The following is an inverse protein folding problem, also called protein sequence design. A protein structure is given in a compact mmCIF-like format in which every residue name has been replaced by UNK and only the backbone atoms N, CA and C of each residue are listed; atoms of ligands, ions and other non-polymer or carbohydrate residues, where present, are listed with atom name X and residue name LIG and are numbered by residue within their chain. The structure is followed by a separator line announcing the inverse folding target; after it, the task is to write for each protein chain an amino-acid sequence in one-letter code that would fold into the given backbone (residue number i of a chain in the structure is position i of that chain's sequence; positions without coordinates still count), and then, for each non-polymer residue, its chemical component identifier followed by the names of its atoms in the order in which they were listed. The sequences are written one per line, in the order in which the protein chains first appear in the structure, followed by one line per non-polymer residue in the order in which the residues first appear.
data_IF_149752255922
#
_entry.id   IF_149752255922
#
_cell.length_a   1.000
_cell.length_b   1.000
_cell.length_c   1.000
_cell.angle_alpha   90.00
_cell.angle_beta   90.00
_cell.angle_gamma   90.00
#
_symmetry.space_group_name_H-M   'P 1'
#
loop_
_entity.id
_entity.type
_entity.pdbx_description
1 polymer ?
#
# COMPACT_ATOMS: atom_id res chain seq x y z
N UNK A 1 9.25 -39.35 12.93
CA UNK A 1 9.85 -38.26 12.79
C UNK A 1 8.74 -37.20 11.66
N UNK A 2 8.20 -36.61 12.51
CA UNK A 2 7.22 -35.69 11.80
C UNK A 2 8.24 -34.43 11.44
N UNK A 3 7.93 -34.35 10.05
CA UNK A 3 8.52 -33.24 9.05
C UNK A 3 7.55 -32.68 9.53
N UNK A 4 7.87 -31.25 9.88
CA UNK A 4 7.01 -29.92 9.94
C UNK A 4 7.14 -29.53 8.63
N UNK A 5 6.98 -29.71 7.70
CA UNK A 5 6.38 -29.68 6.35
C UNK A 5 5.66 -28.48 6.30
N UNK A 6 6.10 -27.24 6.82
CA UNK A 6 5.19 -26.21 6.54
C UNK A 6 5.39 -25.24 5.10
N UNK A 7 4.67 -25.83 4.30
CA UNK A 7 4.91 -25.55 2.83
C UNK A 7 4.21 -24.27 2.39
N UNK A 8 4.89 -23.61 1.81
CA UNK A 8 4.16 -22.18 0.68
C UNK A 8 3.08 -22.89 -0.15
N UNK A 9 2.03 -22.50 -0.22
CA UNK A 9 0.68 -23.23 -0.35
C UNK A 9 0.55 -22.06 -1.80
N UNK A 10 -0.40 -22.94 -3.38
CA UNK A 10 -0.88 -21.38 -3.84
C UNK A 10 -2.57 -21.61 -3.67
N UNK A 11 -3.41 -20.58 -3.80
CA UNK A 11 -5.05 -20.53 -3.74
C UNK A 11 -4.70 -19.10 -4.55
N UNK A 12 -6.17 -18.95 -4.71
CA UNK A 12 -7.12 -17.65 -4.95
C UNK A 12 -7.55 -17.35 -3.53
N UNK A 13 -7.98 -15.54 -4.14
CA UNK A 13 -8.62 -15.09 -2.95
C UNK A 13 -10.39 -15.39 -2.84
N UNK A 14 -10.79 -15.74 -2.22
CA UNK A 14 -12.08 -15.66 -1.70
C UNK A 14 -12.87 -14.39 -1.43
N UNK A 15 -12.27 -13.92 -0.06
CA UNK A 15 -12.81 -12.69 0.61
C UNK A 15 -11.33 -11.70 0.92
N UNK A 16 -11.75 -10.96 1.04
CA UNK A 16 -11.00 -9.74 1.68
C UNK A 16 -11.48 -8.93 2.45
N UNK A 17 -11.31 -8.89 3.70
CA UNK A 17 -12.09 -9.18 5.38
C UNK A 17 -11.03 -8.23 6.52
N UNK A 18 -12.19 -8.48 7.71
CA UNK A 18 -11.38 -7.98 8.79
C UNK A 18 -11.48 -6.69 9.56
N UNK A 19 -10.69 -6.13 10.37
CA UNK A 19 -10.65 -4.81 10.53
C UNK A 19 -10.28 -4.06 9.56
N UNK A 20 -10.25 -3.08 9.79
CA UNK A 20 -9.69 -1.91 8.85
C UNK A 20 -8.64 -1.08 9.97
N UNK A 21 -7.31 -0.62 8.96
CA UNK A 21 -5.86 -0.42 9.52
C UNK A 21 -6.42 1.16 9.72
N UNK A 22 -5.03 1.41 10.15
CA UNK A 22 -5.39 3.26 9.71
C UNK A 22 -5.91 3.70 8.41
N UNK A 23 -5.53 3.28 7.15
CA UNK A 23 -5.63 3.87 6.00
C UNK A 23 -7.37 3.62 5.47
N UNK A 24 -7.97 2.61 6.39
CA UNK A 24 -9.05 2.06 5.88
C UNK A 24 -8.91 0.39 5.62
N UNK A 25 -7.98 0.17 5.21
CA UNK A 25 -7.54 -0.86 4.53
C UNK A 25 -8.03 -1.94 5.34
N UNK A 26 -8.94 -3.33 4.45
CA UNK A 26 -8.79 -4.45 5.18
C UNK A 26 -7.57 -5.59 5.94
N UNK A 27 -7.51 -5.66 6.84
CA UNK A 27 -6.04 -6.67 7.21
C UNK A 27 -6.10 -8.06 7.44
N UNK A 28 -7.07 -8.82 6.38
CA UNK A 28 -7.25 -10.00 6.05
C UNK A 28 -7.62 -10.92 5.44
N UNK A 29 -7.77 -11.90 4.56
CA UNK A 29 -8.36 -12.26 3.33
C UNK A 29 -8.56 -13.74 3.92
N UNK A 30 -9.41 -14.42 2.92
CA UNK A 30 -9.11 -15.79 2.95
C UNK A 30 -8.99 -16.19 1.55
N UNK A 31 -8.43 -17.73 1.58
CA UNK A 31 -8.14 -18.25 0.35
C UNK A 31 -8.67 -19.60 0.17
N UNK A 32 -8.99 -19.62 -1.41
CA UNK A 32 -9.34 -21.44 -1.40
C UNK A 32 -8.13 -21.41 -2.07
N UNK A 33 -8.06 -23.04 -1.15
CA UNK A 33 -6.52 -23.44 -1.79
C UNK A 33 -6.27 -24.05 -3.28
N UNK A 34 -5.46 -23.88 -4.26
CA UNK A 34 -5.46 -24.91 -5.68
C UNK A 34 -5.17 -26.24 -5.02
N UNK A 35 -4.63 -26.94 -4.15
CA UNK A 35 -4.44 -28.41 -3.85
C UNK A 35 -5.55 -28.84 -3.06
N UNK A 36 -6.66 -28.31 -2.35
CA UNK A 36 -7.81 -28.49 -1.54
C UNK A 36 -9.23 -28.13 -1.84
N UNK A 37 -9.83 -28.57 -3.12
CA UNK A 37 -10.70 -28.50 -3.38
C UNK A 37 -11.47 -29.07 -2.42
N UNK A 38 -12.05 -27.45 -1.41
CA UNK A 38 -13.82 -27.26 -0.92
C UNK A 38 -13.38 -26.77 0.01
N UNK A 39 -12.25 -26.66 0.61
CA UNK A 39 -12.21 -25.36 2.18
C UNK A 39 -11.38 -24.18 1.98
N UNK A 40 -12.23 -23.27 2.54
CA UNK A 40 -11.58 -21.69 2.56
C UNK A 40 -11.13 -22.16 3.68
N UNK A 41 -9.87 -21.00 3.39
CA UNK A 41 -8.94 -20.63 5.06
C UNK A 41 -9.91 -20.27 5.80
N UNK A 42 -8.99 -20.32 6.91
CA UNK A 42 -9.43 -19.23 8.19
C UNK A 42 -8.70 -18.40 7.40
N UNK A 43 -8.98 -16.58 8.13
CA UNK A 43 -8.87 -15.02 7.85
C UNK A 43 -7.31 -15.36 8.07
N UNK A 44 -6.70 -15.22 6.58
CA UNK A 44 -4.89 -15.27 7.02
C UNK A 44 -4.49 -13.71 6.81
N UNK A 45 -3.19 -12.78 7.37
CA UNK A 45 -2.92 -12.18 7.51
C UNK A 45 -2.84 -11.28 6.15
N UNK A 46 -2.62 -10.08 5.46
CA UNK A 46 -2.69 -9.39 4.59
C UNK A 46 -1.30 -8.73 4.78
N UNK A 47 -0.15 -8.77 4.69
CA UNK A 47 1.01 -7.81 4.94
C UNK A 47 0.71 -6.45 4.34
N UNK A 48 1.32 -5.76 5.44
CA UNK A 48 0.60 -4.10 4.75
C UNK A 48 1.13 -3.57 3.44
N UNK A 49 1.91 -3.99 3.02
CA UNK A 49 2.53 -3.89 1.38
C UNK A 49 1.63 -4.37 0.47
N UNK A 50 0.46 -5.34 0.85
CA UNK A 50 -0.62 -5.81 -0.42
C UNK A 50 -1.78 -5.19 0.61
N UNK A 51 -2.07 -4.70 1.22
CA UNK A 51 -3.66 -4.19 1.63
C UNK A 51 -3.89 -2.93 0.73
N UNK A 52 -5.37 -2.79 0.35
CA UNK A 52 -5.81 -1.98 -0.34
C UNK A 52 -5.60 -1.55 -1.92
N UNK A 53 -5.59 -0.37 -2.36
CA UNK A 53 -4.86 -0.11 -3.76
C UNK A 53 -3.02 -0.86 -3.93
N UNK A 54 -2.69 -0.84 -2.81
CA UNK A 54 -1.26 -1.08 -3.16
C UNK A 54 -1.01 -3.01 -3.90
N UNK A 55 -1.82 -3.67 -2.90
CA UNK A 55 -1.82 -5.00 -3.28
C UNK A 55 -2.82 -5.68 -4.01
N UNK A 56 -3.90 -4.42 -3.93
CA UNK A 56 -5.06 -4.60 -5.14
C UNK A 56 -5.55 -6.27 -5.11
N UNK A 57 -5.91 -6.57 -4.14
CA UNK A 57 -6.00 -7.92 -3.98
C UNK A 57 -7.60 -8.01 -3.73
N UNK A 58 -8.37 -8.71 -4.97
CA UNK A 58 -9.57 -9.40 -5.14
C UNK A 58 -10.26 -10.43 -5.45
N UNK A 59 -11.45 -11.27 -5.33
CA UNK A 59 -11.98 -12.19 -5.45
C UNK A 59 -11.42 -12.52 -6.49
N UNK A 60 -10.64 -13.86 -6.61
CA UNK A 60 -9.89 -14.54 -7.95
C UNK A 60 -8.33 -14.44 -8.24
N UNK A 61 -7.72 -13.43 -7.25
CA UNK A 61 -6.53 -12.86 -7.30
C UNK A 61 -5.81 -14.06 -6.88
N UNK A 62 -4.70 -14.70 -7.75
CA UNK A 62 -4.09 -16.03 -7.50
C UNK A 62 -2.79 -14.88 -6.67
N UNK A 63 -2.66 -15.97 -5.24
CA UNK A 63 -1.55 -15.81 -4.38
C UNK A 63 -0.73 -16.83 -4.03
N UNK A 64 0.65 -16.62 -3.13
CA UNK A 64 1.45 -17.72 -2.54
C UNK A 64 1.26 -17.39 -1.16
N UNK A 65 0.80 -18.59 -0.22
CA UNK A 65 0.55 -17.71 1.35
C UNK A 65 1.10 -19.08 1.56
N UNK A 66 1.52 -18.68 3.53
CA UNK A 66 1.97 -19.54 4.49
C UNK A 66 0.78 -20.00 5.05
N UNK A 67 0.68 -21.10 6.15
CA UNK A 67 -0.21 -21.55 6.90
C UNK A 67 0.74 -22.33 8.13
N UNK A 68 0.41 -21.29 9.13
CA UNK A 68 1.01 -22.21 10.33
C UNK A 68 0.12 -23.71 10.61
N UNK A 69 0.43 -24.52 11.60
CA UNK A 69 -0.13 -25.42 12.48
C UNK A 69 -1.37 -24.99 13.33
N UNK A 70 -1.71 -23.82 13.56
CA UNK A 70 -2.46 -23.31 14.56
C UNK A 70 -3.41 -23.17 13.28
N UNK A 71 -3.63 -23.05 12.11
CA UNK A 71 -4.63 -22.60 11.22
C UNK A 71 -4.56 -20.79 11.08
N UNK A 72 -3.58 -20.43 11.71
CA UNK A 72 -3.28 -19.09 11.26
C UNK A 72 -1.84 -18.76 10.02
N UNK A 73 -1.90 -17.68 9.61
CA UNK A 73 -1.03 -17.47 8.37
C UNK A 73 -0.80 -15.97 7.77
N UNK A 74 -0.25 -15.63 6.65
CA UNK A 74 0.19 -14.96 5.61
C UNK A 74 -0.45 -15.23 4.43
N UNK A 75 -0.25 -13.88 3.71
CA UNK A 75 -0.49 -13.61 2.37
C UNK A 75 1.26 -13.42 1.95
N UNK A 76 2.00 -14.14 1.43
CA UNK A 76 3.24 -13.57 0.75
C UNK A 76 3.39 -12.84 -0.23
N UNK A 77 2.37 -13.18 -1.85
CA UNK A 77 2.42 -12.22 -2.93
C UNK A 77 1.29 -12.66 -3.74
N UNK A 78 0.74 -11.85 -4.77
CA UNK A 78 -0.02 -11.81 -5.87
C UNK A 78 1.33 -13.39 -6.57
N UNK A 79 0.55 -14.02 -7.35
CA UNK A 79 1.18 -15.01 -9.00
C UNK A 79 1.38 -14.16 -9.44
N UNK A 80 0.62 -12.73 -10.01
CA UNK A 80 0.78 -12.05 -11.45
C UNK A 80 2.60 -11.21 -11.31
N UNK A 81 3.07 -11.38 -10.07
CA UNK A 81 4.11 -10.13 -10.08
C UNK A 81 4.05 -9.07 -10.33
N UNK A 82 2.74 -8.44 -10.76
CA UNK A 82 2.21 -6.90 -10.68
C UNK A 82 2.27 -6.12 -9.73
N UNK A 83 2.38 -4.94 -10.09
CA UNK A 83 2.41 -3.63 -8.89
C UNK A 83 1.84 -2.70 -9.30
N UNK A 84 1.14 -1.76 -9.35
CA UNK A 84 0.08 -0.74 -10.14
C UNK A 84 0.52 0.68 -9.78
N UNK A 85 1.91 0.45 -8.95
CA UNK A 85 2.68 1.90 -8.47
C UNK A 85 2.03 2.21 -7.83
N UNK A 86 0.80 1.97 -6.78
CA UNK A 86 0.84 3.08 -5.64
C UNK A 86 0.77 2.73 -4.52
N UNK A 87 1.12 3.77 -3.71
CA UNK A 87 1.06 3.02 -2.17
C UNK A 87 0.19 4.32 -1.86
N UNK A 88 -0.89 3.59 -0.76
CA UNK A 88 -2.18 4.49 -0.35
C UNK A 88 -1.52 5.02 0.92
N UNK A 89 -2.35 6.10 1.33
CA UNK A 89 -2.40 7.38 2.50
C UNK A 89 -1.04 7.99 2.77
N UNK A 90 -0.26 8.58 3.87
CA UNK A 90 0.43 9.51 3.90
C UNK A 90 2.09 8.78 3.87
N UNK A 91 3.13 8.99 3.26
CA UNK A 91 4.16 9.03 3.45
C UNK A 91 4.99 9.69 4.15
N UNK A 92 5.89 9.61 5.22
CA UNK A 92 6.79 10.79 5.42
C UNK A 92 8.72 10.16 5.40
N UNK A 93 9.18 10.95 5.25
CA UNK A 93 10.40 10.11 5.01
C UNK A 93 11.51 11.40 6.13
N UNK A 94 11.87 10.18 6.86
CA UNK A 94 12.89 10.75 8.01
C UNK A 94 14.18 11.34 7.95
N UNK A 95 14.70 10.62 7.04
CA UNK A 95 16.16 10.77 6.74
C UNK A 95 16.23 10.39 4.98
N UNK A 96 17.22 11.03 4.51
CA UNK A 96 17.61 11.04 3.05
C UNK A 96 16.93 12.03 2.35
N UNK A 97 16.99 12.20 1.30
CA UNK A 97 16.19 12.61 0.21
C UNK A 97 15.25 11.68 -0.94
N UNK A 98 14.39 12.14 -0.87
CA UNK A 98 13.41 11.68 -2.21
C UNK A 98 13.83 12.46 -3.53
N UNK A 99 14.42 11.60 -4.42
CA UNK A 99 14.43 11.92 -6.03
C UNK A 99 13.68 11.84 -6.93
N UNK A 100 12.76 12.05 -7.64
CA UNK A 100 11.86 12.00 -8.89
C UNK A 100 12.62 12.35 -10.34
N UNK A 101 12.46 11.30 -11.13
CA UNK A 101 12.81 11.42 -12.55
C UNK A 101 11.59 10.94 -13.48
N UNK A 102 11.75 11.30 -14.48
CA UNK A 102 10.93 11.69 -15.96
C UNK A 102 10.20 13.04 -15.53
N UNK A 103 8.87 12.73 -14.81
CA UNK A 103 7.56 13.33 -15.00
C UNK A 103 7.29 14.00 -13.58
N UNK A 104 7.84 14.59 -13.10
CA UNK A 104 7.91 15.10 -11.99
C UNK A 104 6.72 15.29 -10.79
N UNK A 105 6.25 15.91 -9.55
CA UNK A 105 5.39 15.54 -8.77
C UNK A 105 4.00 16.77 -9.48
N UNK A 106 2.58 16.32 -9.43
CA UNK A 106 2.21 16.69 -9.38
C UNK A 106 1.00 16.56 -8.12
N UNK A 107 0.48 18.24 -8.05
CA UNK A 107 -0.41 18.34 -6.76
C UNK A 107 -1.41 19.21 -6.95
N UNK A 108 -2.77 18.25 -7.11
CA UNK A 108 -3.98 18.51 -7.81
C UNK A 108 -4.66 19.59 -7.06
N UNK A 109 -4.90 19.68 -5.81
CA UNK A 109 -5.69 20.07 -4.80
C UNK A 109 -4.91 20.59 -3.45
N UNK A 110 -3.50 20.73 -3.36
CA UNK A 110 -2.83 20.83 -2.31
C UNK A 110 -1.76 22.34 -2.55
N UNK A 111 -0.74 22.69 -2.03
CA UNK A 111 0.06 23.48 -1.84
C UNK A 111 1.71 22.80 -1.54
N UNK A 112 2.08 23.22 -2.31
CA UNK A 112 3.64 22.78 -2.50
C UNK A 112 3.80 24.07 -0.99
N UNK A 113 4.61 23.33 -0.21
CA UNK A 113 5.32 24.00 1.30
C UNK A 113 7.23 24.04 1.13
N UNK A 114 7.86 24.77 0.94
CA UNK A 114 8.95 24.39 0.97
C UNK A 114 9.69 25.48 2.42
N UNK A 115 10.46 24.73 3.59
CA UNK A 115 10.56 25.68 4.80
C UNK A 115 9.03 26.22 5.79
N UNK A 116 8.22 26.05 5.04
CA UNK A 116 7.06 27.07 5.57
C UNK A 116 6.25 27.98 4.80
N UNK A 117 7.10 27.71 3.64
CA UNK A 117 6.67 28.86 2.89
C UNK A 117 6.22 28.31 1.19
N UNK A 118 4.99 28.88 1.41
CA UNK A 118 3.67 28.53 -0.04
C UNK A 118 4.25 28.73 -0.83
N UNK A 119 4.31 27.82 -1.87
CA UNK A 119 4.49 28.07 -3.37
C UNK A 119 3.27 29.18 -4.02
N UNK A 120 1.92 28.27 -3.69
CA UNK A 120 0.89 29.56 -4.23
C UNK A 120 0.27 30.72 -2.89
N UNK A 121 0.98 30.73 -1.79
CA UNK A 121 0.93 31.75 -1.07
C UNK A 121 1.56 33.21 -0.88
N UNK A 122 2.82 32.94 -1.37
CA UNK A 122 3.69 33.55 -0.99
C UNK A 122 4.12 35.19 -1.79
N UNK A 123 4.95 35.77 -1.39
CA UNK A 123 4.80 37.15 -1.59
C UNK A 123 6.24 37.85 -1.84
N UNK A 124 5.95 38.46 -2.87
CA UNK A 124 7.66 39.23 -3.20
C UNK A 124 7.27 40.62 -2.73
N UNK A 125 8.20 40.91 -2.28
CA UNK A 125 8.61 42.32 -1.93
C UNK A 125 9.19 43.48 -3.01
N UNK A 126 8.37 44.43 -3.52
CA UNK A 126 9.88 45.62 -3.94
C UNK A 126 10.57 46.09 -3.93
N UNK A 127 11.45 46.87 -4.00
CA UNK A 127 13.00 47.32 -3.92
C UNK A 127 12.95 48.98 -3.90
N UNK A 128 11.46 49.17 -4.16
CA UNK A 128 11.25 51.32 -4.19
C UNK A 128 10.83 51.40 -3.89
N UNK A 129 9.51 50.90 -2.59
CA UNK A 129 8.57 51.28 -1.41
C UNK A 129 8.27 50.71 -0.58
N UNK A 130 8.72 49.13 -0.44
CA UNK A 130 7.88 47.81 0.46
C UNK A 130 6.88 47.16 -0.09
N UNK A 131 6.12 47.49 -0.89
CA UNK A 131 4.72 46.98 -1.20
C UNK A 131 5.17 45.33 -1.52
N UNK A 132 3.75 44.73 -1.09
CA UNK A 132 3.91 43.32 -1.91
C UNK A 132 3.24 42.79 -2.73
N UNK A 133 3.44 42.06 -3.52
CA UNK A 133 2.95 41.03 -4.72
C UNK A 133 2.78 39.63 -4.25
N UNK A 134 1.80 39.13 -5.05
CA UNK A 134 1.87 37.42 -5.18
C UNK A 134 2.48 37.03 -5.99
N UNK A 135 2.42 35.83 -6.42
CA UNK A 135 3.04 34.63 -7.20
C UNK A 135 3.14 35.33 -8.82
N UNK A 136 4.18 34.81 -9.03
CA UNK A 136 3.60 35.25 -10.89
C UNK A 136 4.03 33.92 -11.60
#
# INVERSE_FOLDING_TARGET
MNSNNQMIQKGKISSVEGKADRNGDKTTARVLPSTADSMVTRPLTIPWYLRGEMGNLTPGTEVAYAMFEDGTGIILSRMDGEWDGIVPGDITVKKGALTMQDKGISVPSADVTATGISLTGHTHTDSMGGGTSGPQ
#
